data_IF_592634617185
#
_entry.id   IF_592634617185
#
_cell.length_a   1.000
_cell.length_b   1.000
_cell.length_c   1.000
_cell.angle_alpha   90.00
_cell.angle_beta   90.00
_cell.angle_gamma   90.00
#
_symmetry.space_group_name_H-M   'P 1'
#
loop_
_entity.id
_entity.type
_entity.pdbx_description
1 polymer ?
#
# COMPACT_ATOMS: atom_id res chain seq x y z
N UNK A 1 -6.34 2.58 15.42
CA UNK A 1 -5.11 1.57 15.03
C UNK A 1 -4.36 1.69 14.17
N UNK A 2 -3.25 1.86 13.57
CA UNK A 2 -2.60 1.87 12.37
C UNK A 2 -2.69 0.83 11.90
N UNK A 3 -2.99 0.30 10.32
CA UNK A 3 -3.12 -0.80 9.72
C UNK A 3 -1.51 -1.28 8.88
N UNK A 4 -0.68 -2.17 9.10
CA UNK A 4 0.40 -2.65 8.56
C UNK A 4 0.77 -3.15 7.34
N UNK A 5 0.62 -2.80 6.37
CA UNK A 5 0.68 -3.13 4.92
C UNK A 5 2.05 -3.57 4.09
N UNK A 6 2.37 -4.82 4.07
CA UNK A 6 3.42 -5.35 3.35
C UNK A 6 3.78 -5.17 2.49
N UNK A 7 4.31 -4.81 1.81
CA UNK A 7 5.03 -4.62 0.66
C UNK A 7 4.20 -5.49 -0.72
N UNK A 8 4.14 -6.43 -0.70
CA UNK A 8 2.77 -7.01 -1.21
C UNK A 8 1.17 -6.94 -1.66
N UNK A 9 1.17 -6.31 0.30
CA UNK A 9 -0.12 -5.64 0.14
C UNK A 9 -0.39 -4.21 -0.33
N UNK A 10 0.82 -3.31 -0.67
CA UNK A 10 0.66 -2.50 -0.92
C UNK A 10 0.70 -2.28 -2.90
N UNK A 11 1.26 -3.15 -3.49
CA UNK A 11 0.98 -3.22 -4.36
C UNK A 11 -0.69 -3.12 -4.90
N UNK A 12 -0.91 -4.16 -4.05
CA UNK A 12 -2.65 -4.37 -4.95
C UNK A 12 -3.53 -2.96 -4.18
N UNK A 13 -2.84 -2.55 -3.08
CA UNK A 13 -3.66 -1.18 -2.79
C UNK A 13 -3.42 0.26 -3.92
N UNK A 14 -2.04 0.31 -4.02
CA UNK A 14 -1.50 1.54 -5.06
C UNK A 14 -2.62 1.39 -6.62
N UNK A 15 -3.13 -0.21 -6.61
CA UNK A 15 -3.50 -0.15 -7.83
C UNK A 15 -5.57 0.69 -7.63
N UNK A 16 -5.93 0.36 -6.39
CA UNK A 16 -7.14 1.05 -6.23
C UNK A 16 -6.93 2.44 -5.76
N UNK A 17 -5.64 3.29 -5.30
CA UNK A 17 -5.50 4.14 -5.02
C UNK A 17 -5.54 5.04 -6.34
N UNK A 18 -4.87 4.56 -7.46
CA UNK A 18 -4.77 5.35 -8.51
C UNK A 18 -5.93 5.32 -9.53
N UNK A 19 -6.55 4.25 -9.52
CA UNK A 19 -7.69 3.99 -10.42
C UNK A 19 -8.95 3.84 -9.98
N UNK A 20 -8.98 3.78 -8.66
CA UNK A 20 -10.38 3.73 -8.06
C UNK A 20 -11.08 2.19 -7.91
N UNK A 21 -12.24 1.85 -7.73
CA UNK A 21 -12.59 0.44 -7.57
C UNK A 21 -12.59 -0.31 -8.82
N UNK A 22 -11.96 -1.64 -8.64
CA UNK A 22 -11.88 -2.91 -9.43
C UNK A 22 -11.77 -3.76 -9.20
N UNK A 23 -12.42 -4.98 -9.81
CA UNK A 23 -12.72 -6.52 -9.85
C UNK A 23 -11.31 -7.03 -9.56
N UNK A 24 -11.34 -7.83 -8.74
CA UNK A 24 -10.37 -8.82 -8.61
C UNK A 24 -9.56 -9.13 -9.59
N UNK A 25 -10.28 -9.54 -10.62
CA UNK A 25 -9.68 -10.02 -12.38
C UNK A 25 -8.95 -8.72 -12.79
N UNK A 26 -9.84 -7.40 -12.45
CA UNK A 26 -9.14 -6.33 -13.84
C UNK A 26 -7.68 -6.14 -12.70
N UNK A 27 -7.48 -6.05 -11.28
CA UNK A 27 -6.46 -5.88 -10.46
C UNK A 27 -5.45 -6.90 -10.78
N UNK A 28 -5.84 -8.32 -10.63
CA UNK A 28 -5.25 -9.32 -11.10
C UNK A 28 -4.50 -9.17 -12.87
N UNK A 29 -5.00 -8.62 -13.65
CA UNK A 29 -4.29 -7.93 -15.20
C UNK A 29 -3.69 -7.02 -15.38
N UNK A 30 -3.99 -6.23 -14.13
CA UNK A 30 -2.86 -4.99 -14.34
C UNK A 30 -1.45 -5.29 -13.45
N UNK A 31 -1.70 -5.71 -12.54
CA UNK A 31 -0.21 -6.37 -11.74
C UNK A 31 0.26 -7.47 -12.56
N UNK A 32 -0.38 -8.62 -13.17
CA UNK A 32 0.43 -9.54 -13.90
C UNK A 32 1.08 -8.81 -15.54
N UNK A 33 0.98 -7.44 -15.96
CA UNK A 33 1.22 -6.85 -16.94
C UNK A 33 2.60 -5.82 -16.40
N UNK A 34 2.40 -5.00 -15.01
CA UNK A 34 3.16 -4.57 -14.42
C UNK A 34 4.28 -5.18 -13.82
N UNK A 35 3.79 -6.19 -13.13
CA UNK A 35 5.12 -7.12 -12.13
C UNK A 35 4.94 -8.61 -12.46
N UNK A 36 4.54 -8.79 -13.45
CA UNK A 36 4.40 -10.75 -13.36
C UNK A 36 3.65 -11.41 -12.81
N UNK A 37 2.70 -10.57 -11.83
CA UNK A 37 2.64 -11.43 -11.03
C UNK A 37 1.43 -12.27 -11.16
N UNK A 38 0.76 -14.42 -11.44
CA UNK A 38 0.05 -14.69 -11.74
C UNK A 38 -1.41 -14.35 -10.87
N UNK A 39 -2.60 -15.14 -11.21
CA UNK A 39 -4.02 -14.44 -10.29
C UNK A 39 -3.97 -14.90 -8.97
N UNK A 40 -3.32 -16.37 -9.23
CA UNK A 40 -3.07 -16.48 -7.16
C UNK A 40 -2.58 -16.28 -6.63
N UNK A 41 -1.47 -15.52 -7.00
CA UNK A 41 -0.46 -14.44 -6.04
C UNK A 41 -1.86 -13.14 -6.21
N UNK A 42 -2.20 -12.84 -6.93
CA UNK A 42 -3.01 -11.75 -6.78
C UNK A 42 -3.87 -11.47 -5.64
N UNK A 43 -5.01 -12.91 -6.24
CA UNK A 43 -6.06 -12.89 -5.55
C UNK A 43 -5.66 -13.13 -3.54
N UNK A 44 -4.92 -14.05 -3.66
CA UNK A 44 -3.85 -14.53 -2.02
C UNK A 44 -3.93 -12.98 -1.03
N UNK A 45 -3.44 -11.78 -2.00
CA UNK A 45 -2.66 -10.91 -1.40
C UNK A 45 -3.85 -9.57 -1.27
N UNK A 46 -5.14 -10.14 -2.17
CA UNK A 46 -6.09 -9.09 -2.23
C UNK A 46 -7.13 -10.04 -0.73
N UNK A 47 -6.89 -10.89 -0.54
CA UNK A 47 -7.73 -11.59 0.60
C UNK A 47 -6.97 -11.19 1.92
N UNK A 48 -5.46 -11.14 1.83
CA UNK A 48 -4.84 -10.52 2.74
C UNK A 48 -5.36 -9.16 3.56
N UNK A 49 -5.17 -8.19 2.48
CA UNK A 49 -5.42 -6.88 2.45
C UNK A 49 -6.98 -6.99 3.15
N UNK A 50 -8.10 -7.61 2.10
CA UNK A 50 -9.68 -7.80 3.39
C UNK A 50 -9.35 -8.31 4.70
N UNK A 51 -8.32 -9.33 4.95
CA UNK A 51 -8.62 -9.66 6.35
C UNK A 51 -8.17 -8.47 7.51
N UNK A 52 -7.34 -7.81 6.70
CA UNK A 52 -6.95 -6.35 7.83
C UNK A 52 -7.32 -5.60 7.85
N UNK A 53 -8.75 -5.37 6.98
CA UNK A 53 -9.79 -4.62 6.72
C UNK A 53 -9.68 -3.24 5.89
N UNK A 54 -8.65 -3.45 4.44
CA UNK A 54 -7.95 -2.80 4.10
C UNK A 54 -8.69 -2.52 2.82
N UNK A 55 -9.59 -3.50 2.50
CA UNK A 55 -10.11 -3.77 1.22
C UNK A 55 -11.53 -4.26 1.24
N UNK A 56 -12.67 -3.36 1.35
CA UNK A 56 -13.64 -4.65 1.16
C UNK A 56 -14.32 -4.86 -0.36
N UNK A 57 -14.98 -6.02 -0.13
CA UNK A 57 -15.66 -6.92 -1.20
C UNK A 57 -17.14 -6.42 -1.43
N UNK A 58 -17.13 -6.27 -2.59
CA UNK A 58 -18.96 -6.41 -2.96
C UNK A 58 -19.11 -7.33 -4.37
N UNK A 59 -20.22 -7.67 -4.42
CA UNK A 59 -20.74 -8.72 -5.21
C UNK A 59 -21.42 -7.39 -6.68
N UNK A 60 -21.70 -7.80 -7.45
CA UNK A 60 -21.26 -9.28 -8.34
C UNK A 60 -19.50 -8.74 -8.91
N UNK A 61 -19.25 -9.81 -9.02
CA UNK A 61 -17.79 -9.71 -9.89
C UNK A 61 -16.84 -9.62 -9.13
N UNK A 62 -16.82 -9.34 -7.56
CA UNK A 62 -15.68 -9.26 -7.01
C UNK A 62 -14.67 -7.85 -6.95
N UNK A 63 -15.69 -7.28 -6.77
CA UNK A 63 -15.34 -5.39 -6.49
C UNK A 63 -14.75 -5.79 -5.19
N UNK A 64 -13.42 -4.66 -5.89
CA UNK A 64 -12.78 -4.51 -4.56
C UNK A 64 -12.72 -2.70 -4.43
N UNK A 65 -13.20 -2.22 -3.13
CA UNK A 65 -13.14 -0.59 -2.78
C UNK A 65 -12.05 -0.88 -1.39
N UNK A 66 -11.25 0.01 -1.67
CA UNK A 66 -10.73 0.63 -0.60
C UNK A 66 -10.85 1.28 0.74
N UNK A 67 -10.69 0.72 1.83
CA UNK A 67 -11.11 1.05 3.34
C UNK A 67 -10.53 2.35 3.44
N UNK A 68 -8.87 2.28 3.51
CA UNK A 68 -8.48 3.60 3.82
C UNK A 68 -7.77 4.22 2.79
N UNK A 69 -7.64 5.24 2.88
CA UNK A 69 -6.89 6.29 2.12
C UNK A 69 -5.35 6.02 2.09
N UNK A 70 -5.00 6.35 0.90
CA UNK A 70 -3.02 6.41 1.02
C UNK A 70 -2.66 7.30 1.72
N UNK A 71 -3.01 8.42 2.29
CA UNK A 71 -2.27 9.31 3.41
C UNK A 71 -2.43 8.86 4.40
N UNK A 72 -3.54 8.40 4.70
CA UNK A 72 -3.07 7.48 5.98
C UNK A 72 -2.56 6.71 6.21
N UNK A 73 -1.93 5.84 5.34
CA UNK A 73 -1.07 4.61 5.45
C UNK A 73 0.56 5.52 5.15
N UNK A 74 0.09 6.21 4.34
CA UNK A 74 1.25 7.36 4.21
C UNK A 74 2.02 7.77 5.53
N UNK A 75 0.98 8.38 6.78
CA UNK A 75 0.99 8.70 7.70
C UNK A 75 1.69 7.77 8.73
N UNK A 76 1.19 7.02 8.72
CA UNK A 76 1.61 5.60 9.72
C UNK A 76 3.30 5.21 9.55
N UNK A 77 3.08 5.05 8.20
CA UNK A 77 4.91 4.63 7.85
C UNK A 77 5.62 5.53 7.81
N UNK A 78 5.39 6.77 8.04
CA UNK A 78 6.48 7.96 8.31
C UNK A 78 6.62 7.89 9.62
N UNK A 79 5.40 7.99 10.96
CA UNK A 79 5.62 7.91 11.91
C UNK A 79 6.27 6.91 12.52
N UNK A 80 6.49 5.72 11.87
CA UNK A 80 6.96 4.31 12.50
C UNK A 80 8.36 4.29 12.13
N UNK A 81 8.93 4.87 10.95
CA UNK A 81 10.33 5.22 9.97
C UNK A 81 11.24 6.32 11.27
N UNK A 82 10.17 7.72 11.59
CA UNK A 82 11.06 8.52 12.54
C UNK A 82 10.95 8.37 13.72
N UNK A 83 10.11 7.31 14.40
CA UNK A 83 10.16 6.48 15.51
C UNK A 83 11.52 6.00 15.67
N UNK A 84 11.52 5.20 14.82
CA UNK A 84 12.30 4.02 14.63
C UNK A 84 13.89 4.31 14.44
N UNK A 85 13.81 5.17 13.60
CA UNK A 85 15.51 5.57 13.24
C UNK A 85 15.55 7.25 13.34
N UNK A 86 15.08 7.86 13.52
CA UNK A 86 15.10 9.23 13.70
C UNK A 86 14.55 9.65 15.29
N UNK A 87 14.42 8.81 16.10
CA UNK A 87 14.33 9.11 17.66
C UNK A 87 12.98 10.45 17.99
N UNK A 88 12.21 9.82 17.04
CA UNK A 88 10.24 10.39 17.50
C UNK A 88 10.71 12.00 16.43
N UNK A 89 11.77 12.77 15.63
CA UNK A 89 12.34 13.99 15.18
C UNK A 89 11.90 13.77 14.02
N UNK A 90 11.01 14.36 13.20
CA UNK A 90 10.94 15.01 12.00
C UNK A 90 12.29 16.06 11.06
N UNK A 91 12.71 16.83 12.16
CA UNK A 91 13.87 17.45 11.65
C UNK A 91 15.17 16.03 11.62
N UNK A 92 15.29 15.19 12.12
CA UNK A 92 16.43 14.61 12.19
C UNK A 92 16.44 13.78 10.55
N UNK A 93 15.12 13.42 10.12
CA UNK A 93 14.81 12.60 8.85
C UNK A 93 15.29 14.11 7.91
N UNK A 94 14.43 14.98 7.94
CA UNK A 94 14.95 16.27 7.01
C UNK A 94 16.47 16.38 6.86
N UNK A 95 17.06 16.47 8.04
CA UNK A 95 18.41 16.64 8.06
C UNK A 95 19.36 15.41 6.82
N UNK A 96 18.65 14.20 7.16
CA UNK A 96 19.16 13.51 6.58
C UNK A 96 19.17 12.93 5.11
N UNK A 97 17.67 13.45 4.63
CA UNK A 97 17.29 13.77 3.22
C UNK A 97 18.37 14.89 2.27
N UNK A 98 18.43 15.92 3.48
CA UNK A 98 19.06 17.04 2.68
C UNK A 98 20.56 16.85 2.25
N UNK A 99 21.20 16.06 3.76
CA UNK A 99 22.63 15.49 3.29
C UNK A 99 22.87 14.55 2.21
N UNK A 100 21.57 13.46 1.73
CA UNK A 100 21.69 12.99 0.76
C UNK A 100 21.42 13.79 -0.58
N UNK A 101 21.38 14.88 -0.60
CA UNK A 101 21.14 15.43 -1.91
C UNK A 101 22.10 16.60 -2.26
N UNK A 102 22.85 17.02 -1.62
CA UNK A 102 24.46 17.40 -1.49
C UNK A 102 24.99 16.02 -1.83
N UNK A 103 24.66 15.11 -1.84
CA UNK A 103 25.92 13.90 -2.51
C UNK A 103 25.30 13.70 -3.47
N UNK A 104 24.29 13.89 -4.09
CA UNK A 104 24.28 13.70 -5.68
C UNK A 104 24.75 14.65 -6.65
#
# INVERSE_FOLDING_TARGET
MAIKLFDSELKVMDVLWKEGDKTAKQISDILKEEIGWNMNTTYTVIKKCMAKGAIERSEPNFMCHALIPKEVVQEAEAEELIGKLFDGSPDKLFAALLDNQKLS
#
